data_IF_014882064150
#
_entry.id   IF_014882064150
#
_cell.length_a   1.000
_cell.length_b   1.000
_cell.length_c   1.000
_cell.angle_alpha   90.00
_cell.angle_beta   90.00
_cell.angle_gamma   90.00
#
_symmetry.space_group_name_H-M   'P 1'
#
loop_
_entity.id
_entity.type
_entity.pdbx_description
1 polymer ?
#
# COMPACT_ATOMS: atom_id res chain seq x y z
N UNK A 1 17.38 18.90 0.75
CA UNK A 1 17.07 17.98 -0.41
C UNK A 1 15.38 17.63 -0.13
N UNK A 2 14.37 17.49 -0.76
CA UNK A 2 13.27 16.72 -0.69
C UNK A 2 13.42 15.48 -0.42
N UNK A 3 12.23 14.97 0.84
CA UNK A 3 12.87 13.81 0.90
C UNK A 3 11.73 13.16 -0.18
N UNK A 4 11.99 11.55 -0.59
CA UNK A 4 11.67 11.03 -1.57
C UNK A 4 10.49 9.74 -0.92
N UNK A 5 9.38 9.74 -1.65
CA UNK A 5 8.50 8.69 -1.09
C UNK A 5 8.07 7.98 -2.10
N UNK A 6 8.40 6.40 -1.81
CA UNK A 6 7.81 5.47 -2.86
C UNK A 6 6.34 5.47 -1.98
N UNK A 7 5.13 5.28 -3.37
CA UNK A 7 3.90 5.65 -3.31
C UNK A 7 3.85 4.24 -3.95
N UNK A 8 3.00 2.88 -3.11
CA UNK A 8 2.80 1.62 -4.00
C UNK A 8 1.17 1.27 -3.66
N UNK A 9 0.57 1.45 -5.01
CA UNK A 9 -0.86 1.60 -5.07
C UNK A 9 -1.68 2.92 -4.96
N UNK A 10 -0.55 3.91 -5.80
CA UNK A 10 -1.14 5.27 -5.85
C UNK A 10 -2.10 5.98 -6.58
N UNK A 11 -2.45 4.79 -7.57
CA UNK A 11 -3.43 5.51 -9.15
C UNK A 11 -4.60 5.81 -8.02
N UNK A 12 -4.73 4.80 -6.94
CA UNK A 12 -6.32 3.85 -5.93
C UNK A 12 -6.95 5.69 -5.44
N UNK A 13 -8.09 5.69 -5.18
CA UNK A 13 -8.64 6.88 -4.70
C UNK A 13 -8.11 7.60 -3.31
N UNK A 14 -7.78 6.88 -2.43
CA UNK A 14 -7.02 6.91 -1.54
C UNK A 14 -5.42 7.22 -1.80
N UNK A 15 -4.81 7.08 -2.64
CA UNK A 15 -3.11 7.23 -3.40
C UNK A 15 -3.36 8.81 -3.69
N UNK A 16 -3.94 9.17 -4.71
CA UNK A 16 -4.40 10.33 -5.20
C UNK A 16 -4.71 11.21 -4.08
N UNK A 17 -4.96 11.36 -3.30
CA UNK A 17 -5.46 12.37 -1.79
C UNK A 17 -3.84 12.25 -1.14
N UNK A 18 -3.41 11.23 -1.00
CA UNK A 18 -1.88 11.07 -0.28
C UNK A 18 -0.71 12.14 -1.64
N UNK A 19 -0.76 11.43 -2.69
CA UNK A 19 0.35 12.26 -3.80
C UNK A 19 0.13 13.67 -3.84
N UNK A 20 -1.08 14.69 -3.53
CA UNK A 20 -1.56 15.20 -3.40
C UNK A 20 -1.09 16.10 -2.34
N UNK A 21 -1.30 15.74 -1.14
CA UNK A 21 -0.88 15.92 0.30
C UNK A 21 0.66 16.19 0.45
N UNK A 22 1.24 14.89 -0.32
CA UNK A 22 2.96 15.07 0.17
C UNK A 22 3.82 16.02 -0.91
N UNK A 23 3.05 16.16 -1.52
CA UNK A 23 3.21 17.39 -2.97
C UNK A 23 3.62 18.74 -2.59
N UNK A 24 2.29 18.90 -1.55
CA UNK A 24 2.23 20.00 -1.02
C UNK A 24 3.33 20.52 0.12
N UNK A 25 3.48 19.22 0.45
CA UNK A 25 4.64 19.27 2.11
C UNK A 25 5.67 18.69 1.57
N UNK A 26 5.71 19.17 0.14
CA UNK A 26 7.82 19.54 -0.69
C UNK A 26 8.10 17.93 -0.54
N UNK A 27 7.20 16.99 -0.74
CA UNK A 27 8.30 15.46 -0.75
C UNK A 27 8.30 15.06 -2.57
N UNK A 28 9.21 14.54 -3.17
CA UNK A 28 9.18 13.90 -4.17
C UNK A 28 8.69 12.49 -4.16
N UNK A 29 7.27 12.16 -4.84
CA UNK A 29 6.97 11.09 -4.88
C UNK A 29 7.05 10.51 -6.45
N UNK A 30 7.47 9.08 -5.62
CA UNK A 30 7.13 8.25 -7.01
C UNK A 30 5.92 6.92 -6.59
N UNK A 31 5.03 7.02 -7.84
CA UNK A 31 3.93 6.72 -7.50
C UNK A 31 4.20 5.02 -8.48
N UNK A 32 3.91 4.07 -7.68
CA UNK A 32 4.14 2.88 -8.54
C UNK A 32 2.55 2.09 -8.69
N UNK A 33 2.02 1.60 -9.94
CA UNK A 33 0.67 1.22 -9.86
C UNK A 33 0.60 0.28 -11.35
N UNK A 34 0.22 -1.07 -10.94
CA UNK A 34 -0.27 -1.80 -12.26
C UNK A 34 -1.77 -1.11 -12.69
N UNK A 35 -1.98 -0.47 -12.63
CA UNK A 35 -3.46 0.20 -13.18
C UNK A 35 -4.50 -1.46 -13.37
N UNK A 36 -4.07 -2.43 -12.28
CA UNK A 36 -5.69 -3.18 -12.32
C UNK A 36 -7.29 -2.50 -12.29
N UNK A 37 -7.60 -1.55 -11.83
CA UNK A 37 -8.59 -1.29 -12.25
C UNK A 37 -8.58 0.57 -13.27
N UNK A 38 -7.91 0.36 -14.40
CA UNK A 38 -7.76 1.20 -15.70
C UNK A 38 -7.92 3.05 -15.06
N UNK A 39 -7.43 2.96 -13.65
CA UNK A 39 -7.37 3.94 -13.68
C UNK A 39 -6.39 5.20 -13.87
N UNK A 40 -5.52 5.17 -14.48
CA UNK A 40 -4.43 5.84 -14.88
C UNK A 40 -5.25 7.33 -15.28
N UNK A 41 -6.19 7.40 -15.54
CA UNK A 41 -7.08 9.01 -15.79
C UNK A 41 -6.38 9.88 -14.05
N UNK A 42 -6.76 9.07 -13.29
CA UNK A 42 -6.71 9.86 -11.60
C UNK A 42 -5.46 10.45 -11.42
N UNK A 43 -4.64 10.48 -12.12
CA UNK A 43 -3.10 10.72 -12.18
C UNK A 43 -2.76 12.12 -13.09
N UNK A 44 -3.73 12.52 -14.22
CA UNK A 44 -3.50 13.68 -14.91
C UNK A 44 -3.33 15.08 -14.20
N UNK A 45 -3.91 15.15 -12.59
CA UNK A 45 -3.38 16.74 -12.25
C UNK A 45 -1.89 16.85 -11.53
N UNK A 46 -1.22 15.96 -11.67
CA UNK A 46 -0.06 15.20 -11.69
C UNK A 46 1.12 15.30 -12.18
N UNK A 47 0.89 14.75 -13.60
CA UNK A 47 1.68 15.02 -15.03
C UNK A 47 2.60 15.67 -15.42
N UNK A 48 2.06 17.07 -15.26
CA UNK A 48 3.01 18.47 -15.37
C UNK A 48 3.93 18.95 -13.65
N UNK A 49 3.75 17.88 -13.03
CA UNK A 49 4.34 18.29 -11.39
C UNK A 49 5.84 17.81 -11.90
N UNK A 50 6.71 18.58 -11.44
CA UNK A 50 8.46 17.92 -10.82
C UNK A 50 8.42 17.27 -10.12
N UNK A 51 7.70 17.34 -9.05
CA UNK A 51 7.74 16.61 -8.18
C UNK A 51 7.18 14.78 -7.83
N UNK A 52 6.22 14.64 -9.21
CA UNK A 52 5.82 13.68 -9.49
C UNK A 52 6.32 12.56 -10.50
N UNK A 53 6.47 11.31 -10.03
CA UNK A 53 6.34 10.18 -10.95
C UNK A 53 6.12 8.98 -10.60
N UNK A 54 5.57 8.50 -12.50
CA UNK A 54 4.66 7.89 -12.54
C UNK A 54 5.11 6.35 -13.19
N UNK A 55 5.40 4.98 -12.50
CA UNK A 55 5.81 3.99 -12.55
C UNK A 55 4.95 3.09 -12.82
N UNK A 56 4.57 2.66 -14.31
CA UNK A 56 3.56 1.27 -14.36
C UNK A 56 4.16 -0.03 -14.01
N UNK A 57 4.17 -1.02 -13.41
CA UNK A 57 4.62 -1.89 -12.95
C UNK A 57 3.86 -2.91 -11.80
N UNK A 58 3.97 -3.91 -11.38
CA UNK A 58 3.40 -4.91 -10.22
C UNK A 58 4.61 -4.85 -9.06
N UNK A 59 4.02 -4.33 -7.83
CA UNK A 59 4.34 -4.29 -6.69
C UNK A 59 5.60 -5.89 -6.35
N UNK A 60 5.16 -7.20 -7.20
CA UNK A 60 5.68 -8.77 -6.90
C UNK A 60 6.64 -8.86 -8.04
N UNK A 61 6.85 -7.60 -8.84
CA UNK A 61 8.09 -7.38 -9.52
C UNK A 61 9.48 -7.14 -8.90
N UNK A 62 10.11 -7.74 -8.14
CA UNK A 62 11.20 -7.73 -7.36
C UNK A 62 12.59 -6.47 -7.63
N UNK A 63 12.84 -6.85 -9.19
CA UNK A 63 13.82 -6.03 -9.91
C UNK A 63 13.51 -4.29 -9.81
N UNK A 64 11.85 -4.38 -10.11
CA UNK A 64 11.50 -2.85 -10.31
C UNK A 64 11.50 -2.29 -9.00
N UNK A 65 11.10 -3.42 -7.67
CA UNK A 65 10.51 -2.48 -6.77
C UNK A 65 11.89 -2.39 -5.58
N UNK A 66 12.84 -2.76 -5.59
CA UNK A 66 14.01 -3.14 -5.51
C UNK A 66 14.91 -1.36 -5.74
N UNK A 67 14.39 -1.42 -7.58
CA UNK A 67 15.63 -0.48 -7.89
C UNK A 67 14.67 0.77 -7.26
N UNK A 68 13.53 0.84 -7.39
CA UNK A 68 12.48 2.17 -6.58
C UNK A 68 12.73 2.05 -5.34
N UNK A 69 13.24 1.22 -4.24
CA UNK A 69 13.00 1.60 -3.24
C UNK A 69 15.01 2.00 -2.61
N UNK A 70 15.57 1.63 -3.77
CA UNK A 70 16.95 2.26 -3.17
C UNK A 70 17.05 3.75 -3.59
N UNK A 71 16.05 4.37 -4.01
CA UNK A 71 16.09 5.89 -4.59
C UNK A 71 14.91 6.32 -4.15
N UNK A 72 14.50 6.29 -3.09
CA UNK A 72 13.62 7.00 -2.11
C UNK A 72 13.97 6.43 -0.43
N UNK A 73 13.77 7.71 0.58
CA UNK A 73 13.49 7.18 1.54
C UNK A 73 12.93 6.84 2.74
N UNK A 74 11.20 7.31 2.27
CA UNK A 74 10.23 6.24 2.78
C UNK A 74 9.44 5.71 1.66
N UNK A 75 8.95 4.31 2.23
CA UNK A 75 7.60 3.41 1.45
C UNK A 75 6.13 3.81 1.96
N UNK A 76 5.12 3.76 1.07
CA UNK A 76 3.90 3.60 1.34
C UNK A 76 3.05 2.83 0.66
N UNK A 77 2.69 1.22 1.58
CA UNK A 77 1.93 0.67 0.76
C UNK A 77 0.35 0.66 0.78
N UNK A 78 -0.44 1.17 -0.42
CA UNK A 78 -1.60 1.11 -0.28
C UNK A 78 -2.13 0.18 -1.24
N UNK A 79 -1.35 -0.42 -2.12
CA UNK A 79 -1.80 -1.69 -3.07
C UNK A 79 -2.52 -2.72 -2.55
N UNK A 80 -3.05 -3.47 -3.16
CA UNK A 80 -3.64 -4.46 -2.70
C UNK A 80 -5.05 -4.50 -3.53
N UNK A 81 -5.82 -5.56 -3.90
CA UNK A 81 -7.41 -6.55 -3.79
C UNK A 81 -8.14 -5.87 -2.47
N UNK A 82 -8.69 -4.94 -2.94
CA UNK A 82 -9.30 -4.05 -1.62
C UNK A 82 -11.16 -4.57 -1.56
N UNK A 83 -10.79 -5.01 -0.16
CA UNK A 83 -12.71 -5.82 -0.02
C UNK A 83 -12.90 -7.02 -0.20
N UNK A 84 -13.75 -7.64 0.13
CA UNK A 84 -14.45 -9.11 0.75
C UNK A 84 -14.59 -9.80 -0.92
N UNK A 85 -16.00 -9.05 -1.77
CA UNK A 85 -16.28 -9.53 -2.89
C UNK A 85 -14.88 -9.74 -4.05
N UNK A 86 -14.14 -9.12 -3.85
CA UNK A 86 -13.28 -9.59 -4.83
C UNK A 86 -11.84 -10.38 -4.28
N UNK A 87 -11.48 -10.46 -3.07
CA UNK A 87 -10.82 -11.23 -2.53
C UNK A 87 -11.02 -12.63 -2.72
N UNK A 88 -12.45 -12.60 -1.95
CA UNK A 88 -13.77 -13.77 -2.50
C UNK A 88 -13.65 -13.81 -3.98
N UNK A 89 -13.81 -13.53 -4.72
CA UNK A 89 -13.98 -14.15 -6.16
C UNK A 89 -12.27 -14.74 -6.95
N UNK A 90 -11.50 -14.16 -6.40
CA UNK A 90 -9.70 -14.21 -6.48
C UNK A 90 -8.89 -14.82 -5.83
N UNK A 91 -9.33 -15.76 -4.54
CA UNK A 91 -8.32 -16.06 -3.73
C UNK A 91 -7.07 -15.99 -3.55
N UNK A 92 -6.43 -17.21 -4.64
CA UNK A 92 -5.28 -16.59 -4.90
C UNK A 92 -4.50 -15.83 -5.47
N UNK A 93 -5.18 -15.48 -6.54
CA UNK A 93 -4.46 -13.97 -6.95
C UNK A 93 -4.71 -12.99 -5.41
N UNK A 94 -5.55 -12.82 -4.76
CA UNK A 94 -5.85 -11.83 -3.47
C UNK A 94 -4.17 -12.24 -2.46
N UNK A 95 -3.79 -13.72 -2.43
CA UNK A 95 -2.90 -14.10 -1.40
C UNK A 95 -1.69 -14.06 -2.12
N UNK A 96 -1.61 -14.22 -3.37
CA UNK A 96 0.29 -12.84 -4.17
C UNK A 96 0.18 -12.01 -4.22
N UNK A 97 -1.34 -10.70 -4.17
CA UNK A 97 -0.54 -9.89 -3.87
C UNK A 97 -0.65 -9.48 -2.64
N UNK A 98 -2.09 -9.44 -1.73
CA UNK A 98 -2.10 -9.11 -0.68
C UNK A 98 -1.27 -9.56 0.21
N UNK A 99 -0.81 -10.85 0.35
CA UNK A 99 -0.19 -11.54 1.25
C UNK A 99 1.63 -11.86 1.08
N UNK A 100 1.85 -12.46 0.18
CA UNK A 100 3.23 -12.70 -0.22
C UNK A 100 3.83 -11.57 -1.03
N UNK A 101 2.94 -10.95 -2.00
CA UNK A 101 3.99 -10.09 -2.72
C UNK A 101 4.20 -8.78 -1.64
N UNK A 102 3.21 -8.40 -0.65
CA UNK A 102 3.39 -7.46 0.17
C UNK A 102 4.94 -7.82 0.92
N UNK A 103 4.37 -9.02 1.82
CA UNK A 103 5.70 -9.36 2.79
C UNK A 103 7.20 -9.35 2.28
N UNK A 104 7.35 -9.81 0.68
CA UNK A 104 8.52 -10.13 -0.13
C UNK A 104 8.98 -8.29 -0.45
N UNK A 105 8.11 -7.70 -0.82
CA UNK A 105 8.09 -5.84 -0.39
C UNK A 105 8.68 -5.50 1.17
N UNK A 106 7.79 -5.70 1.91
CA UNK A 106 8.59 -5.09 3.25
C UNK A 106 9.85 -5.72 3.20
N UNK A 107 10.11 -7.26 3.33
CA UNK A 107 11.08 -7.49 3.24
C UNK A 107 12.40 -7.07 2.34
N UNK A 108 12.49 -6.35 1.19
CA UNK A 108 13.18 -5.83 0.84
C UNK A 108 13.66 -4.14 1.15
N UNK A 109 12.57 -3.42 1.82
CA UNK A 109 12.97 -2.58 2.75
C UNK A 109 13.85 -2.67 3.88
N UNK A 110 13.89 -4.10 4.46
CA UNK A 110 14.35 -4.04 5.43
C UNK A 110 16.23 -4.17 5.03
N UNK A 111 16.30 -4.49 3.78
CA UNK A 111 17.72 -4.23 3.57
C UNK A 111 18.15 -2.88 2.77
N UNK A 112 17.25 -2.16 2.97
CA UNK A 112 17.95 -1.05 2.02
C UNK A 112 17.57 -0.08 3.06
N UNK A 113 18.08 1.78 3.11
CA UNK A 113 17.82 2.62 3.55
C UNK A 113 16.47 3.58 3.71
N UNK A 114 16.01 2.61 3.83
CA UNK A 114 14.22 2.98 3.71
C UNK A 114 14.30 3.42 5.60
N UNK A 115 13.91 4.84 5.93
CA UNK A 115 13.69 5.56 7.13
C UNK A 115 12.10 5.02 7.76
N UNK A 116 11.03 4.96 6.80
CA UNK A 116 10.08 4.91 7.15
C UNK A 116 9.05 4.06 6.24
N UNK A 117 8.36 3.16 6.71
CA UNK A 117 7.60 2.34 5.87
C UNK A 117 6.43 1.98 6.65
N UNK A 118 5.17 2.50 5.74
CA UNK A 118 3.69 2.72 6.26
C UNK A 118 2.84 2.04 5.64
N UNK A 119 2.26 1.11 6.31
CA UNK A 119 1.14 0.10 5.45
C UNK A 119 -0.01 0.40 6.10
N UNK A 120 -0.67 0.91 4.97
CA UNK A 120 -2.13 0.97 5.53
C UNK A 120 -3.22 -0.46 5.81
N UNK A 121 -3.56 -0.82 6.81
CA UNK A 121 -4.37 -1.76 7.00
C UNK A 121 -6.17 -1.19 6.99
N UNK A 122 -6.61 -2.05 8.13
CA UNK A 122 -8.09 -2.09 7.65
C UNK A 122 -9.04 -2.36 9.03
N UNK A 123 -9.56 -1.48 9.32
CA UNK A 123 -10.81 -1.92 10.69
C UNK A 123 -11.15 -3.14 10.41
N UNK A 124 -11.38 -3.97 9.27
CA UNK A 124 -12.36 -5.46 9.30
C UNK A 124 -11.55 -6.27 9.84
N UNK A 125 -9.90 -5.76 10.60
CA UNK A 125 -9.24 -7.01 11.43
C UNK A 125 -9.97 -7.15 12.84
N UNK A 126 -11.11 -6.48 13.58
CA UNK A 126 -11.81 -6.23 14.81
C UNK A 126 -12.91 -7.55 14.36
N UNK A 127 -13.32 -7.76 13.32
CA UNK A 127 -14.39 -8.55 13.26
C UNK A 127 -15.51 -8.14 13.64
N UNK A 128 -16.84 -8.95 14.04
CA UNK A 128 -17.41 -8.53 14.75
C UNK A 128 -17.54 -8.19 16.15
N UNK A 129 -17.82 -6.79 16.46
CA UNK A 129 -17.84 -6.31 17.66
C UNK A 129 -19.03 -6.90 18.63
N UNK A 130 -18.89 -7.35 19.95
CA UNK A 130 -20.05 -7.56 21.25
C UNK A 130 -20.21 -6.01 21.41
N UNK A 131 -19.77 -5.05 21.42
CA UNK A 131 -19.77 -3.92 22.36
C UNK A 131 -20.57 -2.85 21.46
N UNK A 132 -20.70 -2.01 21.46
CA UNK A 132 -21.43 -0.22 21.51
C UNK A 132 -20.16 0.35 21.43
N UNK A 133 -19.07 0.39 21.94
CA UNK A 133 -17.57 1.21 22.34
C UNK A 133 -16.93 1.20 21.31
N UNK A 134 -16.23 2.26 20.95
CA UNK A 134 -15.07 1.97 19.99
C UNK A 134 -14.04 1.32 20.26
N UNK A 135 -13.68 0.34 19.01
CA UNK A 135 -12.25 -0.58 19.72
C UNK A 135 -10.93 0.55 19.70
N UNK A 136 -9.90 0.53 20.33
CA UNK A 136 -8.70 0.72 20.04
C UNK A 136 -8.00 -0.66 19.54
N UNK A 137 -6.53 0.17 19.25
CA UNK A 137 -5.27 -0.80 18.46
C UNK A 137 -5.32 -2.27 19.76
N UNK A 138 -5.32 -1.86 20.79
CA UNK A 138 -5.57 -2.86 21.87
C UNK A 138 -6.32 -3.87 21.46
N UNK A 139 -7.57 -3.93 21.14
CA UNK A 139 -8.31 -4.84 20.68
C UNK A 139 -8.06 -5.74 20.08
N UNK A 140 -8.48 -6.95 20.24
CA UNK A 140 -8.54 -8.33 19.84
C UNK A 140 -9.12 -8.61 18.80
N UNK A 141 -7.86 -9.01 17.42
CA UNK A 141 -8.17 -9.13 15.79
C UNK A 141 -8.95 -10.08 15.78
N UNK A 142 -10.40 -10.22 15.54
CA UNK A 142 -11.00 -11.19 15.23
C UNK A 142 -11.76 -11.32 13.37
N UNK A 143 -10.50 -10.90 12.46
CA UNK A 143 -10.71 -11.31 11.18
C UNK A 143 -11.39 -12.55 10.75
N UNK A 144 -12.72 -11.65 10.12
CA UNK A 144 -13.59 -12.60 9.51
C UNK A 144 -13.78 -13.10 8.25
N UNK A 145 -12.91 -12.18 7.01
CA UNK A 145 -13.12 -11.91 5.59
C UNK A 145 -11.43 -12.69 4.92
N UNK A 146 -11.65 -13.21 3.93
CA UNK A 146 -9.84 -13.37 3.55
C UNK A 146 -8.99 -11.66 3.30
N UNK A 147 -9.72 -10.75 3.26
CA UNK A 147 -9.34 -9.48 2.87
C UNK A 147 -8.83 -9.28 4.28
N UNK A 148 -9.06 -9.03 5.48
CA UNK A 148 -9.41 -8.98 6.94
C UNK A 148 -7.77 -10.06 7.23
N UNK A 149 -7.83 -11.54 6.94
CA UNK A 149 -7.16 -12.04 7.57
C UNK A 149 -5.73 -12.01 6.55
N UNK A 150 -5.60 -11.25 5.76
CA UNK A 150 -4.71 -11.43 4.78
C UNK A 150 -3.56 -9.69 5.42
N UNK A 151 -4.53 -9.03 5.92
CA UNK A 151 -3.92 -7.90 6.51
C UNK A 151 -3.41 -7.74 7.75
N UNK A 152 -4.03 -9.01 8.17
CA UNK A 152 -3.00 -9.23 10.22
C UNK A 152 -2.49 -9.74 9.89
N UNK A 153 -1.79 -11.26 8.81
CA UNK A 153 -0.98 -11.38 8.66
C UNK A 153 0.47 -10.73 8.23
N UNK A 154 -0.04 -9.77 7.68
CA UNK A 154 0.90 -8.61 7.08
C UNK A 154 1.23 -7.47 8.27
N UNK A 155 0.48 -7.26 9.11
CA UNK A 155 0.69 -6.64 10.45
C UNK A 155 1.46 -7.24 11.31
N UNK A 156 1.34 -8.43 11.60
CA UNK A 156 2.10 -9.40 12.35
C UNK A 156 3.70 -9.27 11.36
N UNK A 157 3.98 -10.02 10.52
CA UNK A 157 5.16 -9.80 9.83
C UNK A 157 5.88 -8.25 10.04
N UNK A 158 5.23 -6.93 10.25
CA UNK A 158 5.71 -6.01 10.04
C UNK A 158 6.52 -5.62 11.77
N UNK A 159 5.46 -6.01 12.62
CA UNK A 159 5.90 -6.28 13.97
C UNK A 159 7.08 -7.20 14.33
#
# INVERSE_FOLDING_TARGET
>A
MSSKVLLIGGAGYIGTVVIKHLIKKNFDVTCLDNLIYNNLYSLSEFEKDKKFNFVLGDLRNEALTNKLLNECDAAVILAGLVGDPITKKYPEISEKINNEGIKKLISSCKNKKIEKLIFVSTCSNYGLSNTDLPLNEEAELKPISLYAKQKVEVEKYIL
#
